data_IF_567168699193
#
_entry.id   IF_567168699193
#
_cell.length_a   1.000
_cell.length_b   1.000
_cell.length_c   1.000
_cell.angle_alpha   90.00
_cell.angle_beta   90.00
_cell.angle_gamma   90.00
#
_symmetry.space_group_name_H-M   'P 1'
#
loop_
_entity.id
_entity.type
_entity.pdbx_description
1 polymer ?
#
# COMPACT_ATOMS: atom_id res chain seq x y z
N UNK A 1 -10.24 11.59 6.09
CA UNK A 1 -10.75 12.42 4.74
C UNK A 1 -10.76 11.59 3.85
N UNK A 2 -11.24 10.95 3.11
CA UNK A 2 -10.98 9.93 2.00
C UNK A 2 -10.29 10.46 1.04
N UNK A 3 -9.16 9.68 0.53
CA UNK A 3 -8.55 10.23 -0.35
C UNK A 3 -8.72 10.39 -1.83
N UNK A 4 -10.33 9.99 -1.70
CA UNK A 4 -10.98 9.76 -3.47
C UNK A 4 -11.77 10.56 -3.33
N UNK A 5 -12.68 11.75 -2.81
CA UNK A 5 -13.56 12.35 -2.64
C UNK A 5 -14.29 12.78 -3.96
N UNK A 6 -13.51 13.43 -4.55
CA UNK A 6 -14.01 14.44 -5.74
C UNK A 6 -14.01 13.74 -7.07
N UNK A 7 -14.10 11.83 -7.25
CA UNK A 7 -13.93 11.70 -8.79
C UNK A 7 -15.26 10.56 -8.57
N UNK A 8 -16.43 10.05 -9.14
CA UNK A 8 -17.03 8.79 -9.30
C UNK A 8 -16.29 7.99 -10.07
N UNK A 9 -15.13 7.22 -9.22
CA UNK A 9 -14.56 6.17 -9.80
C UNK A 9 -14.93 4.90 -11.25
N UNK A 10 -16.27 4.39 -10.48
CA UNK A 10 -17.32 3.41 -11.25
C UNK A 10 -17.69 4.37 -12.67
N UNK A 11 -17.54 5.39 -13.41
CA UNK A 11 -17.57 5.86 -14.42
C UNK A 11 -16.29 6.40 -14.84
N UNK A 12 -15.30 5.89 -14.39
CA UNK A 12 -13.79 6.31 -15.07
C UNK A 12 -13.41 5.60 -16.07
N UNK A 13 -13.00 5.91 -17.31
CA UNK A 13 -11.86 4.55 -18.19
C UNK A 13 -11.30 4.03 -17.55
N UNK A 14 -11.01 2.64 -17.58
CA UNK A 14 -9.40 1.78 -16.65
C UNK A 14 -8.56 2.56 -17.01
N UNK A 15 -8.41 2.80 -18.26
CA UNK A 15 -7.09 3.09 -18.68
C UNK A 15 -6.57 4.83 -17.67
N UNK A 16 -7.56 5.83 -17.12
CA UNK A 16 -7.50 6.60 -16.60
C UNK A 16 -7.56 5.89 -14.87
N UNK A 17 -7.84 5.30 -14.61
CA UNK A 17 -7.56 4.79 -13.56
C UNK A 17 -6.12 4.11 -13.51
N UNK A 18 -5.63 3.43 -13.86
CA UNK A 18 -4.27 3.11 -13.88
C UNK A 18 -3.72 4.18 -14.35
N UNK A 19 -3.82 5.44 -14.86
CA UNK A 19 -3.11 6.54 -15.16
C UNK A 19 -3.08 7.46 -13.61
N UNK A 20 -4.06 6.96 -12.97
CA UNK A 20 -4.00 7.40 -11.47
C UNK A 20 -3.23 6.89 -10.14
N UNK A 21 -3.70 5.85 -10.50
CA UNK A 21 -2.98 4.33 -9.12
C UNK A 21 -1.20 4.73 -9.50
N UNK A 22 -0.71 4.69 -10.32
CA UNK A 22 0.49 4.54 -10.60
C UNK A 22 0.99 5.97 -9.59
N UNK A 23 0.82 7.32 -10.13
CA UNK A 23 1.80 8.15 -9.62
C UNK A 23 1.02 8.50 -8.25
N UNK A 24 -0.17 8.19 -8.07
CA UNK A 24 -0.84 8.56 -6.66
C UNK A 24 -0.33 7.28 -5.48
N UNK A 25 -0.74 6.12 -6.00
CA UNK A 25 -0.03 5.25 -4.80
C UNK A 25 1.07 4.67 -5.10
N UNK A 26 1.41 3.76 -6.36
CA UNK A 26 2.75 3.38 -6.44
C UNK A 26 4.32 4.16 -6.06
N UNK A 27 4.02 5.09 -6.99
CA UNK A 27 5.02 6.22 -6.45
C UNK A 27 5.16 6.76 -5.34
N UNK A 28 3.73 7.21 -4.52
CA UNK A 28 3.92 7.60 -2.97
C UNK A 28 4.77 6.41 -2.36
N UNK A 29 4.04 4.93 -2.75
CA UNK A 29 4.66 3.99 -1.19
C UNK A 29 6.05 3.61 -1.83
N UNK A 30 6.95 3.64 -3.11
CA UNK A 30 8.03 3.70 -3.36
C UNK A 30 9.17 4.68 -2.54
N UNK A 31 7.96 5.42 -2.45
CA UNK A 31 8.80 7.11 -1.79
C UNK A 31 8.75 7.39 -0.38
N UNK A 32 7.57 6.98 0.27
CA UNK A 32 7.09 6.68 1.67
C UNK A 32 7.93 5.65 2.28
N UNK A 33 7.66 4.27 2.14
CA UNK A 33 8.05 2.66 2.74
C UNK A 33 10.02 3.53 2.74
N UNK A 34 10.93 3.78 2.56
CA UNK A 34 12.03 3.73 2.54
C UNK A 34 12.40 4.69 3.46
N UNK A 35 11.74 5.98 3.54
CA UNK A 35 11.65 7.08 4.97
C UNK A 35 11.58 6.29 6.19
N UNK A 36 10.12 5.28 6.10
CA UNK A 36 9.58 5.05 7.25
C UNK A 36 10.73 3.74 8.06
N UNK A 37 11.45 2.99 7.03
CA UNK A 37 12.08 2.18 7.28
C UNK A 37 13.38 2.99 8.37
N UNK A 38 13.52 4.22 7.39
CA UNK A 38 15.26 4.64 8.23
C UNK A 38 14.63 5.12 10.12
N UNK A 39 13.64 5.41 9.71
CA UNK A 39 12.39 6.50 11.34
C UNK A 39 12.51 4.91 11.83
N UNK A 40 12.07 3.57 11.51
CA UNK A 40 12.06 2.24 12.51
C UNK A 40 13.32 1.98 12.94
N UNK A 41 14.35 1.76 12.11
CA UNK A 41 15.57 2.02 12.43
C UNK A 41 16.39 2.95 13.16
N UNK A 42 15.74 3.84 13.50
CA UNK A 42 16.14 4.60 14.57
C UNK A 42 15.63 4.94 15.30
N UNK A 43 13.94 4.77 15.55
CA UNK A 43 13.31 4.20 16.63
C UNK A 43 13.81 3.34 17.73
N UNK A 44 14.15 1.78 16.79
CA UNK A 44 14.73 0.38 17.70
C UNK A 44 16.40 0.96 18.06
N UNK A 45 17.12 1.51 17.79
CA UNK A 45 18.44 2.18 17.82
C UNK A 45 18.34 2.79 19.28
N UNK A 46 17.69 4.07 18.85
CA UNK A 46 18.39 4.97 20.34
C UNK A 46 16.98 4.46 21.25
N UNK A 47 15.77 3.97 20.94
CA UNK A 47 14.92 3.08 22.28
C UNK A 47 14.66 1.84 22.43
N UNK A 48 15.82 0.85 21.91
CA UNK A 48 16.53 0.06 22.23
C UNK A 48 15.84 -0.98 23.94
N UNK A 49 16.61 0.22 24.68
CA UNK A 49 16.06 -0.32 25.82
C UNK A 49 14.74 0.17 26.73
N UNK A 50 13.80 0.58 25.95
CA UNK A 50 12.28 1.31 26.70
C UNK A 50 11.33 -0.34 26.22
N UNK A 51 10.66 -0.09 27.16
CA UNK A 51 9.44 -1.53 27.38
C UNK A 51 8.42 -1.45 26.09
N UNK A 52 8.27 0.16 25.40
CA UNK A 52 7.74 0.65 24.32
C UNK A 52 8.00 0.34 22.82
N UNK A 53 9.36 0.02 22.90
CA UNK A 53 10.35 -0.11 21.27
C UNK A 53 9.42 -1.45 20.28
N UNK A 54 8.98 -0.57 19.75
CA UNK A 54 8.45 -1.44 18.43
C UNK A 54 9.56 -2.58 18.01
N UNK A 55 10.21 -3.08 18.30
CA UNK A 55 11.20 -4.55 18.06
C UNK A 55 10.66 -5.07 16.76
N UNK A 56 11.35 -5.24 15.84
CA UNK A 56 10.93 -5.81 14.67
C UNK A 56 10.05 -4.83 13.49
N UNK A 57 10.06 -4.19 13.69
CA UNK A 57 9.08 -2.85 13.30
C UNK A 57 10.18 -2.68 11.76
N UNK A 58 11.06 -2.07 11.72
CA UNK A 58 12.00 -2.25 10.62
C UNK A 58 12.11 -3.20 9.72
N UNK A 59 12.27 -4.24 10.19
CA UNK A 59 12.14 -5.42 9.50
C UNK A 59 10.85 -5.96 8.61
N UNK A 60 9.55 -5.33 9.47
CA UNK A 60 8.57 -5.84 8.90
C UNK A 60 8.18 -5.04 7.68
N UNK A 61 8.77 -3.49 7.83
CA UNK A 61 8.40 -2.55 6.87
C UNK A 61 9.39 -2.77 5.51
N UNK A 62 10.88 -2.87 6.21
CA UNK A 62 11.72 -3.77 4.98
C UNK A 62 11.08 -5.15 3.99
N UNK A 63 10.37 -6.12 4.52
CA UNK A 63 9.55 -7.13 3.90
C UNK A 63 8.29 -6.57 3.30
N UNK A 64 7.36 -5.64 3.39
CA UNK A 64 6.37 -5.03 2.69
C UNK A 64 7.21 -4.14 1.65
N UNK A 65 8.06 -3.55 1.95
CA UNK A 65 8.92 -2.95 0.56
C UNK A 65 9.18 -3.74 -0.58
N UNK A 66 9.55 -5.11 -0.53
CA UNK A 66 9.74 -5.70 -0.98
C UNK A 66 8.70 -6.31 -1.88
N UNK A 67 7.91 -6.63 -0.82
CA UNK A 67 6.92 -7.28 -1.43
C UNK A 67 6.41 -6.40 -2.33
N UNK A 68 5.66 -5.12 -1.83
CA UNK A 68 5.05 -4.55 -2.72
C UNK A 68 5.56 -3.57 -4.00
N UNK A 69 7.00 -3.58 -3.84
CA UNK A 69 7.90 -3.51 -4.91
C UNK A 69 7.23 -4.21 -6.29
N UNK A 70 7.69 -5.49 -5.73
CA UNK A 70 7.77 -6.93 -7.05
C UNK A 70 6.02 -7.27 -6.78
N UNK A 71 5.07 -6.45 -6.70
CA UNK A 71 3.77 -6.37 -6.86
C UNK A 71 3.34 -5.81 -7.29
N UNK A 72 3.64 -4.31 -7.38
CA UNK A 72 3.54 -3.35 -8.74
C UNK A 72 4.12 -2.97 -9.72
N UNK A 73 5.10 -3.66 -9.63
CA UNK A 73 6.08 -4.43 -11.25
C UNK A 73 5.10 -5.16 -11.68
N UNK A 74 4.51 -6.32 -11.31
CA UNK A 74 3.86 -7.15 -11.84
C UNK A 74 2.39 -6.47 -12.92
N UNK A 75 2.11 -5.59 -11.70
CA UNK A 75 0.68 -4.60 -12.47
C UNK A 75 0.74 -3.73 -13.60
N UNK A 76 2.34 -2.99 -13.09
CA UNK A 76 2.85 -1.82 -14.14
C UNK A 76 3.32 -2.69 -15.55
N UNK A 77 4.09 -3.42 -15.25
CA UNK A 77 4.44 -4.17 -17.00
C UNK A 77 3.64 -5.30 -17.11
N UNK A 78 3.18 -6.51 -16.70
CA UNK A 78 1.81 -7.41 -17.39
C UNK A 78 0.77 -7.16 -16.77
N UNK A 79 -0.04 -6.49 -16.03
CA UNK A 79 -1.74 -6.66 -15.73
C UNK A 79 -2.29 -4.75 -16.60
N UNK A 80 -1.73 -4.25 -15.81
CA UNK A 80 -2.19 -2.74 -16.17
C UNK A 80 -1.51 -2.85 -18.01
N UNK A 81 -1.09 -2.72 -18.80
CA UNK A 81 -0.47 -2.85 -20.23
C UNK A 81 -1.53 -4.34 -20.71
N UNK A 82 -2.03 -4.99 -20.04
CA UNK A 82 -3.16 -5.90 -20.78
C UNK A 82 -4.68 -5.41 -20.90
N UNK A 83 -4.55 -4.58 -19.35
CA UNK A 83 -5.97 -3.79 -19.34
C UNK A 83 -5.98 -2.87 -19.66
N UNK A 84 -4.87 -1.78 -20.08
CA UNK A 84 -5.24 -1.07 -21.04
C UNK A 84 -4.65 -1.62 -22.79
N UNK A 85 -4.80 -2.70 -23.13
CA UNK A 85 -5.50 -3.18 -24.45
C UNK A 85 -6.46 -3.59 -24.39
N UNK A 86 -7.46 -3.34 -23.65
CA UNK A 86 -8.66 -4.20 -23.97
C UNK A 86 -9.13 -5.68 -23.99
N UNK A 87 -7.82 -6.03 -22.72
CA UNK A 87 -7.44 -7.44 -22.83
C UNK A 87 -8.02 -7.88 -21.26
N UNK A 88 -8.69 -6.96 -20.68
CA UNK A 88 -8.85 -7.64 -19.30
C UNK A 88 -9.83 -8.74 -19.21
N UNK A 89 -10.69 -9.36 -19.90
CA UNK A 89 -11.44 -10.16 -19.97
C UNK A 89 -10.43 -11.89 -19.85
N UNK A 90 -9.19 -11.58 -19.96
CA UNK A 90 -8.02 -12.44 -20.01
C UNK A 90 -7.49 -12.32 -18.83
N UNK A 91 -7.49 -11.40 -17.99
CA UNK A 91 -6.58 -10.77 -16.79
C UNK A 91 -6.92 -11.92 -15.21
N UNK A 92 -7.97 -12.55 -15.38
CA UNK A 92 -8.45 -13.44 -14.40
C UNK A 92 -7.45 -14.32 -13.37
N UNK A 93 -6.84 -15.07 -14.45
CA UNK A 93 -6.06 -15.46 -13.62
C UNK A 93 -4.37 -14.46 -12.70
N UNK A 94 -3.92 -13.46 -13.49
CA UNK A 94 -3.51 -12.55 -12.99
C UNK A 94 -4.10 -11.33 -11.66
N UNK A 95 -5.37 -11.48 -11.99
CA UNK A 95 -5.72 -10.83 -10.89
C UNK A 95 -6.21 -11.26 -9.65
N UNK A 96 -6.13 -12.75 -9.18
CA UNK A 96 -6.50 -13.42 -8.20
C UNK A 96 -5.19 -13.21 -7.84
N UNK A 97 -4.16 -13.55 -8.39
CA UNK A 97 -2.30 -13.23 -7.76
C UNK A 97 -2.37 -12.22 -6.78
N UNK A 98 -3.07 -11.28 -7.31
CA UNK A 98 -2.67 -9.65 -7.04
C UNK A 98 -3.65 -9.67 -5.94
N UNK A 99 -5.08 -10.19 -5.91
CA UNK A 99 -5.72 -9.81 -4.94
C UNK A 99 -5.50 -11.35 -3.57
N UNK A 100 -4.60 -12.05 -3.76
CA UNK A 100 -4.04 -12.85 -2.39
C UNK A 100 -2.54 -12.16 -2.09
N UNK A 101 -2.11 -10.74 -3.13
CA UNK A 101 -0.64 -10.39 -2.58
C UNK A 101 -1.42 -9.06 -1.72
N UNK A 102 -2.55 -8.57 -1.90
CA UNK A 102 -3.62 -7.34 -1.55
C UNK A 102 -3.83 -8.12 0.16
N UNK A 103 -4.17 -9.36 0.34
CA UNK A 103 -4.32 -10.48 1.79
C UNK A 103 -3.26 -10.08 2.24
N UNK A 104 -2.00 -10.52 1.48
CA UNK A 104 -0.87 -10.64 2.13
C UNK A 104 -0.53 -9.57 3.17
N UNK A 105 -0.71 -8.01 2.16
CA UNK A 105 -0.28 -6.60 2.69
C UNK A 105 -1.35 -6.30 3.60
N UNK A 106 -2.48 -6.60 3.55
CA UNK A 106 -3.24 -6.54 4.62
C UNK A 106 -2.98 -6.90 6.22
N UNK A 107 -2.53 -8.00 5.98
CA UNK A 107 -1.89 -8.76 7.09
C UNK A 107 -0.85 -8.18 7.74
N UNK A 108 -0.34 -7.73 6.92
CA UNK A 108 1.43 -7.34 7.12
C UNK A 108 1.23 -5.93 7.91
N UNK A 109 0.19 -4.61 7.19
CA UNK A 109 -0.10 -3.75 8.10
C UNK A 109 -1.21 -4.08 9.52
N UNK A 110 -2.01 -5.25 9.53
CA UNK A 110 -2.17 -5.52 10.34
C UNK A 110 -0.95 -5.77 12.13
N UNK A 111 -0.05 -6.23 10.91
CA UNK A 111 1.30 -6.60 11.80
C UNK A 111 1.76 -5.18 12.63
N UNK A 112 1.70 -4.44 11.84
CA UNK A 112 2.55 -3.21 11.92
C UNK A 112 1.44 -2.30 13.31
N UNK A 113 0.59 -2.98 13.07
CA UNK A 113 -0.42 -2.22 14.12
C UNK A 113 -0.40 -3.10 15.46
N UNK A 114 -0.12 -4.12 15.62
CA UNK A 114 0.11 -4.80 16.83
C UNK A 114 1.51 -4.58 17.36
N UNK A 115 2.37 -3.80 16.42
CA UNK A 115 3.77 -3.58 17.27
C UNK A 115 4.04 -2.42 18.11
N UNK A 116 3.01 -1.64 17.22
CA UNK A 116 2.98 0.01 17.54
C UNK A 116 1.84 0.75 18.27
N UNK A 117 1.23 -0.71 18.87
CA UNK A 117 -0.66 -0.47 19.64
C UNK A 117 -0.94 0.57 19.00
N UNK A 118 -1.52 0.05 17.61
CA UNK A 118 -2.13 1.05 16.85
C UNK A 118 -1.73 2.35 16.33
N UNK A 119 -0.38 2.13 15.79
CA UNK A 119 0.20 3.59 15.48
C UNK A 119 0.10 4.19 16.77
N UNK A 120 0.23 3.88 18.06
CA UNK A 120 -0.06 5.08 18.93
C UNK A 120 1.37 5.66 19.78
N UNK A 121 1.88 6.40 19.34
CA UNK A 121 3.28 6.42 20.46
C UNK A 121 3.04 6.65 21.90
N UNK A 122 4.07 6.13 22.42
CA UNK A 122 3.78 6.01 24.26
C UNK A 122 4.39 8.20 24.71
N UNK A 123 3.86 7.74 25.99
CA UNK A 123 4.03 9.17 26.69
C UNK A 123 5.58 9.32 26.63
N UNK A 124 5.68 10.44 26.31
CA UNK A 124 7.32 11.18 25.89
C UNK A 124 8.16 10.70 24.97
N UNK A 125 7.31 10.08 23.67
CA UNK A 125 8.21 9.63 22.42
C UNK A 125 9.15 10.78 22.01
N UNK A 126 10.15 10.92 21.21
CA UNK A 126 10.73 11.72 20.39
C UNK A 126 9.96 11.65 19.34
N UNK A 127 10.11 12.90 18.85
CA UNK A 127 9.87 13.41 17.36
C UNK A 127 9.78 12.73 16.46
N UNK A 128 10.66 11.94 16.05
CA UNK A 128 11.56 10.69 14.94
C UNK A 128 10.17 9.67 15.30
N UNK A 129 9.89 9.45 16.76
CA UNK A 129 8.74 8.14 16.77
C UNK A 129 7.54 8.39 16.45
N UNK A 130 6.85 10.17 16.72
CA UNK A 130 5.44 10.22 15.96
C UNK A 130 5.66 10.52 14.86
N UNK A 131 6.51 11.06 14.20
CA UNK A 131 6.62 11.31 12.75
C UNK A 131 6.56 9.66 12.02
N UNK A 132 7.50 8.79 12.75
CA UNK A 132 7.26 6.89 11.79
C UNK A 132 5.58 6.87 12.21
N UNK A 133 4.91 7.19 13.15
CA UNK A 133 3.35 6.47 13.65
C UNK A 133 2.71 7.09 13.00
N UNK A 134 2.57 8.61 12.62
CA UNK A 134 1.71 9.07 11.52
C UNK A 134 2.32 8.98 9.94
N UNK A 135 3.63 8.54 9.84
CA UNK A 135 3.58 8.07 8.36
C UNK A 135 3.25 6.61 8.07
N UNK A 136 3.20 5.69 9.29
CA UNK A 136 3.01 4.58 9.37
C UNK A 136 0.66 4.25 8.93
N UNK A 137 0.68 5.22 9.69
CA UNK A 137 -1.19 5.55 9.39
C UNK A 137 -1.10 5.94 8.09
N UNK A 138 -0.64 6.88 7.78
CA UNK A 138 -0.64 8.07 6.37
C UNK A 138 -0.62 6.55 5.11
N UNK A 139 0.21 5.54 5.36
CA UNK A 139 0.85 4.22 4.58
C UNK A 139 -0.34 3.48 3.96
N UNK A 140 -1.25 3.45 5.72
CA UNK A 140 -1.85 2.27 6.15
C UNK A 140 -3.33 2.75 5.14
N UNK A 141 -3.95 3.85 5.19
CA UNK A 141 -4.80 4.52 4.67
C UNK A 141 -4.42 4.86 3.45
N UNK A 142 -3.28 4.93 2.49
CA UNK A 142 -3.00 5.13 1.46
C UNK A 142 -3.47 3.29 0.39
N UNK A 143 -2.93 2.78 1.05
CA UNK A 143 -2.35 1.31 1.13
C UNK A 143 -4.33 0.74 0.83
N UNK A 144 -5.11 1.22 1.68
CA UNK A 144 -6.01 0.65 1.70
C UNK A 144 -6.97 1.14 0.62
N UNK A 145 -6.66 2.78 0.21
CA UNK A 145 -7.45 3.06 -0.59
C UNK A 145 -7.36 2.96 -2.33
N UNK A 146 -5.77 2.51 -2.15
CA UNK A 146 -5.36 1.53 -3.03
C UNK A 146 -5.81 0.49 -3.85
N UNK A 147 -6.04 -0.53 -2.98
CA UNK A 147 -6.30 -1.94 -2.96
C UNK A 147 -7.72 -1.61 -3.40
N UNK A 148 -8.69 -0.93 -2.62
CA UNK A 148 -9.98 -0.81 -2.31
C UNK A 148 -10.58 -0.52 -3.94
N UNK A 149 -9.84 0.36 -4.79
CA UNK A 149 -10.00 0.99 -6.08
C UNK A 149 -9.67 0.12 -7.11
N UNK A 150 -8.71 -0.96 -6.77
CA UNK A 150 -8.23 -1.77 -7.88
C UNK A 150 -9.24 -3.02 -7.48
N UNK A 151 -9.65 -3.78 -6.29
CA UNK A 151 -10.51 -4.80 -6.01
C UNK A 151 -11.89 -4.90 -6.33
N UNK A 152 -12.33 -3.59 -5.72
CA UNK A 152 -13.74 -2.87 -5.79
C UNK A 152 -13.85 -1.98 -7.43
N UNK A 153 -13.30 -1.90 -7.87
CA UNK A 153 -13.35 -1.27 -9.17
C UNK A 153 -12.37 -1.54 -10.44
N UNK A 154 -11.32 -1.17 -10.31
CA UNK A 154 -10.23 -1.51 -11.76
C UNK A 154 -10.51 -3.14 -12.42
N UNK A 155 -10.26 -3.99 -10.74
CA UNK A 155 -10.01 -5.43 -11.36
C UNK A 155 -11.31 -6.47 -11.50
N UNK A 156 -12.95 -5.87 -11.13
CA UNK A 156 -14.04 -6.51 -11.65
C UNK A 156 -14.79 -5.85 -12.88
N UNK A 157 -14.38 -4.72 -13.34
CA UNK A 157 -14.74 -3.98 -14.31
C UNK A 157 -13.36 -4.33 -16.13
N UNK A 158 -12.99 -4.64 -15.31
CA UNK A 158 -11.71 -5.23 -16.52
C UNK A 158 -12.49 -6.82 -16.39
N UNK A 159 -12.40 -7.45 -15.90
CA UNK A 159 -13.42 -9.10 -16.15
C UNK A 159 -14.37 -8.65 -16.68
N UNK A 160 -15.73 -7.79 -16.77
CA UNK A 160 -16.52 -7.73 -17.12
C UNK A 160 -16.56 -7.09 -18.31
N UNK A 161 -15.04 -6.93 -18.88
CA UNK A 161 -14.23 -6.20 -20.40
C UNK A 161 -15.09 -5.02 -21.09
N UNK A 162 -14.62 -3.97 -19.80
CA UNK A 162 -15.37 -2.52 -20.22
C UNK A 162 -13.98 -2.30 -21.06
N UNK A 163 -14.06 -1.11 -21.82
CA UNK A 163 -13.36 -1.09 -22.45
C UNK A 163 -11.98 0.19 -21.86
N UNK A 164 -11.07 0.42 -22.11
CA UNK A 164 -9.90 1.09 -21.49
C UNK A 164 -10.24 2.61 -21.62
#
# INVERSE_FOLDING_TARGET
MSVLTDKDWHVVPLGEIIDFIIPRFHDTHRNQLPILIELAEKVESVHADSAHCPKGLAELIRKVYADLVNHMMKEEQILFPLIKAGRGKMAAAPISVMEAEHDEAGNDVEAMQKLTNNFTPPEGACTSWRNLYQGLQEFAADLDAHVDLENNNLFPRALAGEQP
#
